data_IF_950989423179
#
_entry.id   IF_950989423179
#
_cell.length_a   1.000
_cell.length_b   1.000
_cell.length_c   1.000
_cell.angle_alpha   90.00
_cell.angle_beta   90.00
_cell.angle_gamma   90.00
#
_symmetry.space_group_name_H-M   'P 1'
#
loop_
_entity.id
_entity.type
_entity.pdbx_description
1 polymer ?
#
# COMPACT_ATOMS: atom_id res chain seq x y z
N UNK A 1 -45.21 26.52 16.33
CA UNK A 1 -44.14 26.45 17.44
C UNK A 1 -43.25 24.82 17.63
N UNK A 2 -44.03 24.51 18.45
CA UNK A 2 -43.60 22.87 19.23
C UNK A 2 -43.45 21.70 17.79
N UNK A 3 -44.11 22.01 16.83
CA UNK A 3 -43.81 21.02 15.52
C UNK A 3 -42.57 21.54 14.54
N UNK A 4 -41.76 22.56 15.30
CA UNK A 4 -40.61 23.18 14.09
C UNK A 4 -39.55 22.70 15.34
N UNK A 5 -39.92 23.09 16.77
CA UNK A 5 -38.80 22.72 17.47
C UNK A 5 -38.28 20.73 17.39
N UNK A 6 -39.78 20.50 17.48
CA UNK A 6 -39.51 18.58 17.26
C UNK A 6 -38.89 18.16 16.04
N UNK A 7 -38.90 18.96 14.59
CA UNK A 7 -38.12 18.95 13.28
C UNK A 7 -36.53 19.30 13.58
N UNK A 8 -36.30 20.11 13.98
CA UNK A 8 -35.41 20.50 14.56
C UNK A 8 -34.16 19.40 15.18
N UNK A 9 -34.40 18.93 16.36
CA UNK A 9 -34.41 17.80 17.21
C UNK A 9 -34.43 16.78 16.72
N UNK A 10 -34.86 16.05 15.77
CA UNK A 10 -34.47 15.44 14.72
C UNK A 10 -33.82 15.35 14.16
N UNK A 11 -33.73 16.29 13.20
CA UNK A 11 -32.61 16.71 12.38
C UNK A 11 -31.10 16.72 12.97
N UNK A 12 -30.97 17.40 14.48
CA UNK A 12 -29.81 17.25 15.05
C UNK A 12 -29.05 16.15 15.28
N UNK A 13 -30.07 15.36 16.11
CA UNK A 13 -29.77 13.87 16.45
C UNK A 13 -29.52 12.99 14.72
N UNK A 14 -30.10 13.14 13.63
CA UNK A 14 -29.87 12.11 12.83
C UNK A 14 -28.44 12.92 12.20
N UNK A 15 -28.21 14.20 12.32
CA UNK A 15 -26.55 14.84 12.25
C UNK A 15 -25.28 14.15 13.02
N UNK A 16 -26.10 14.11 14.40
CA UNK A 16 -25.10 13.06 15.07
C UNK A 16 -24.83 11.96 15.10
N UNK A 17 -25.59 11.09 14.34
CA UNK A 17 -25.15 9.48 14.10
C UNK A 17 -24.32 10.02 12.86
N UNK A 18 -24.07 10.81 11.90
CA UNK A 18 -23.30 10.38 10.60
C UNK A 18 -21.52 11.15 11.31
N UNK A 19 -21.47 10.51 12.27
CA UNK A 19 -20.13 9.78 12.59
C UNK A 19 -19.61 9.49 11.75
N UNK A 20 -18.60 9.52 10.42
CA UNK A 20 -18.12 8.26 9.48
C UNK A 20 -17.42 7.58 10.51
N UNK A 21 -17.55 6.33 10.59
CA UNK A 21 -16.39 5.47 11.26
C UNK A 21 -15.49 5.58 10.82
N UNK A 22 -14.62 6.55 10.61
CA UNK A 22 -13.28 6.59 10.39
C UNK A 22 -12.42 6.03 11.39
N UNK A 23 -11.95 4.54 10.94
CA UNK A 23 -11.10 4.10 11.37
C UNK A 23 -9.96 4.64 12.30
N UNK A 24 -10.42 3.75 13.67
CA UNK A 24 -9.09 3.77 14.51
C UNK A 24 -8.16 3.15 13.74
N UNK A 25 -7.20 3.86 13.95
CA UNK A 25 -5.97 3.66 13.29
C UNK A 25 -5.28 2.46 13.91
N UNK A 26 -5.83 1.41 12.87
CA UNK A 26 -5.36 0.06 13.40
C UNK A 26 -3.70 0.10 13.05
N UNK A 27 -2.86 0.14 13.99
CA UNK A 27 -1.08 -0.15 14.08
C UNK A 27 -0.99 -1.50 14.29
N UNK A 28 -0.69 -1.91 12.59
CA UNK A 28 -0.84 -3.47 12.44
C UNK A 28 0.69 -3.75 13.49
N UNK A 29 1.58 -4.38 13.90
CA UNK A 29 2.16 -4.94 14.48
C UNK A 29 3.05 -6.02 13.35
N UNK A 30 4.00 -5.86 13.05
CA UNK A 30 4.88 -6.70 12.53
C UNK A 30 6.57 -7.45 13.39
N UNK A 31 6.12 -8.97 13.60
CA UNK A 31 6.70 -9.54 14.11
C UNK A 31 7.59 -10.08 13.62
N UNK A 32 9.04 -10.24 13.44
CA UNK A 32 9.96 -10.47 12.98
C UNK A 32 10.74 -11.42 14.30
N UNK A 33 10.66 -13.07 13.28
CA UNK A 33 10.67 -14.05 14.26
C UNK A 33 12.54 -14.21 14.18
N UNK A 34 13.36 -14.94 14.80
CA UNK A 34 14.82 -15.14 14.88
C UNK A 34 15.63 -13.80 13.92
N UNK A 35 15.14 -12.64 14.40
CA UNK A 35 15.98 -11.48 14.50
C UNK A 35 17.23 -11.67 14.87
N UNK A 36 18.13 -11.12 13.91
CA UNK A 36 20.20 -11.04 13.99
C UNK A 36 20.38 -9.61 14.71
N UNK A 37 20.64 -10.02 15.95
CA UNK A 37 21.35 -8.59 16.74
C UNK A 37 22.07 -8.06 15.85
N UNK A 38 21.86 -6.40 15.78
CA UNK A 38 22.60 -5.94 15.11
C UNK A 38 22.20 -5.51 13.72
N UNK A 39 21.43 -6.23 13.12
CA UNK A 39 20.86 -6.11 11.92
C UNK A 39 19.90 -5.31 11.45
N UNK A 40 19.68 -4.24 10.86
CA UNK A 40 18.65 -3.39 10.75
C UNK A 40 17.42 -4.03 9.82
N UNK A 41 16.24 -3.94 10.01
CA UNK A 41 15.19 -4.41 9.57
C UNK A 41 14.25 -3.12 9.16
N UNK A 42 13.76 -3.42 7.73
CA UNK A 42 12.72 -2.14 7.24
C UNK A 42 11.90 -2.61 6.60
N UNK A 43 10.74 -2.16 6.64
CA UNK A 43 9.32 -2.65 7.17
C UNK A 43 9.32 -1.72 5.21
N UNK A 44 8.48 -1.78 4.38
CA UNK A 44 7.99 -1.18 3.27
C UNK A 44 6.69 -1.48 2.85
N UNK A 45 5.58 -0.49 2.80
CA UNK A 45 4.36 -0.26 2.32
C UNK A 45 4.58 -0.42 0.59
N UNK A 46 3.72 -0.83 0.09
CA UNK A 46 3.79 -1.25 -1.43
C UNK A 46 1.75 -0.95 -1.81
N UNK A 47 1.50 -1.19 -0.99
CA UNK A 47 0.07 -0.95 -0.73
C UNK A 47 -0.75 -0.10 0.03
N UNK A 48 -1.51 0.68 -0.08
CA UNK A 48 -2.46 1.56 1.23
C UNK A 48 -3.65 0.95 0.97
N UNK A 49 -4.04 0.28 2.05
CA UNK A 49 -5.46 0.04 2.63
C UNK A 49 -6.68 1.04 2.31
N UNK A 50 -7.45 1.30 1.40
CA UNK A 50 -8.19 2.38 1.02
C UNK A 50 -9.91 1.96 2.03
N UNK A 51 -10.46 0.29 1.81
CA UNK A 51 -11.25 -0.02 2.63
C UNK A 51 -11.28 -1.15 2.72
N UNK A 52 -12.06 -1.69 3.87
CA UNK A 52 -12.38 -2.82 3.80
C UNK A 52 -14.20 -2.97 4.31
N UNK A 53 -14.76 -4.20 3.71
CA UNK A 53 -16.15 -4.53 3.44
C UNK A 53 -16.36 -5.75 4.36
N UNK A 54 -16.28 -5.66 5.58
CA UNK A 54 -16.80 -6.58 6.92
C UNK A 54 -17.97 -7.73 6.27
N UNK A 55 -18.89 -7.70 5.63
CA UNK A 55 -19.96 -8.54 5.03
C UNK A 55 -19.50 -9.21 3.90
N UNK A 56 -18.04 -8.93 3.02
CA UNK A 56 -17.45 -9.68 2.68
C UNK A 56 -16.34 -10.11 2.43
N UNK A 57 -15.75 -9.56 3.26
CA UNK A 57 -14.15 -9.63 3.96
C UNK A 57 -13.35 -9.35 2.96
N UNK A 58 -13.97 -8.40 2.61
CA UNK A 58 -13.17 -7.47 1.34
C UNK A 58 -11.95 -6.38 1.11
N UNK A 59 -10.80 -6.25 1.00
CA UNK A 59 -10.00 -5.49 0.66
C UNK A 59 -10.34 -4.65 -0.42
N UNK A 60 -9.62 -3.45 -0.48
CA UNK A 60 -9.55 -2.54 -1.78
C UNK A 60 -7.89 -2.08 -1.00
N UNK A 61 -7.37 -1.31 -1.96
CA UNK A 61 -6.07 -1.55 -2.12
C UNK A 61 -6.12 -0.40 -2.72
N UNK A 62 -4.83 0.74 -3.04
CA UNK A 62 -4.01 1.18 -4.04
C UNK A 62 -2.83 1.11 -3.95
N UNK A 63 -2.23 1.45 -4.93
CA UNK A 63 -0.57 1.50 -4.41
C UNK A 63 0.20 2.95 -4.05
N UNK A 64 1.04 2.69 -3.32
CA UNK A 64 1.58 3.78 -2.38
C UNK A 64 2.33 4.64 -2.94
N UNK A 65 2.24 6.40 -3.51
CA UNK A 65 3.14 6.87 -4.08
C UNK A 65 4.56 6.58 -4.42
N UNK A 66 4.85 6.22 -3.09
CA UNK A 66 6.77 5.77 -3.23
C UNK A 66 7.16 5.00 -4.34
N UNK A 67 5.83 3.97 -4.84
CA UNK A 67 6.05 2.72 -5.59
C UNK A 67 5.59 3.23 -7.21
N UNK A 68 5.36 4.38 -7.45
CA UNK A 68 5.02 5.14 -8.60
C UNK A 68 5.85 4.42 -9.72
N UNK A 69 5.58 3.83 -10.87
CA UNK A 69 6.66 2.70 -11.36
C UNK A 69 7.03 1.70 -11.71
N UNK A 70 6.74 0.85 -10.13
CA UNK A 70 6.55 -0.47 -9.87
C UNK A 70 5.67 -1.14 -10.57
N UNK A 71 4.46 -0.90 -11.10
CA UNK A 71 3.25 -1.58 -12.03
C UNK A 71 4.17 -1.89 -13.00
N UNK A 72 4.82 -0.79 -13.92
CA UNK A 72 5.44 -1.49 -15.14
C UNK A 72 7.12 -2.07 -14.94
N UNK A 73 7.24 -2.41 -13.79
CA UNK A 73 8.77 -2.57 -13.23
C UNK A 73 9.07 -4.16 -14.03
N UNK A 74 10.10 -4.54 -14.61
CA UNK A 74 10.66 -5.55 -14.61
C UNK A 74 11.90 -5.96 -14.49
N UNK A 75 12.47 -7.03 -14.41
CA UNK A 75 14.21 -7.35 -14.05
C UNK A 75 14.27 -8.81 -13.99
N UNK A 76 15.54 -9.31 -14.24
CA UNK A 76 15.83 -10.77 -14.31
C UNK A 76 16.07 -11.03 -12.69
N UNK A 77 15.38 -12.29 -12.24
CA UNK A 77 15.41 -12.52 -11.53
C UNK A 77 15.86 -14.12 -11.55
N UNK A 78 17.09 -14.98 -11.00
CA UNK A 78 17.19 -16.56 -10.93
C UNK A 78 17.29 -16.91 -13.15
N UNK A 79 17.20 -15.61 -13.57
CA UNK A 79 17.57 -16.22 -14.96
C UNK A 79 16.62 -15.95 -15.79
N UNK A 80 15.38 -15.57 -15.08
CA UNK A 80 13.96 -15.72 -15.92
C UNK A 80 13.41 -14.43 -15.58
N UNK A 81 13.02 -13.41 -16.42
CA UNK A 81 12.51 -12.43 -16.84
C UNK A 81 10.98 -12.14 -15.87
N UNK A 82 11.03 -11.23 -15.04
CA UNK A 82 9.81 -11.17 -13.78
C UNK A 82 9.26 -9.65 -13.82
N UNK A 83 8.15 -9.91 -14.08
CA UNK A 83 7.77 -8.63 -14.20
C UNK A 83 5.89 -8.20 -13.09
N UNK A 84 6.43 -7.29 -12.29
CA UNK A 84 5.32 -6.73 -11.83
C UNK A 84 3.62 -6.64 -11.89
N UNK A 85 3.31 -6.43 -13.56
CA UNK A 85 2.42 -6.65 -14.31
C UNK A 85 1.55 -8.14 -14.54
N UNK A 86 2.89 -9.44 -13.97
CA UNK A 86 2.59 -10.60 -13.39
C UNK A 86 1.63 -11.02 -12.04
N UNK A 87 1.96 -10.04 -11.46
CA UNK A 87 1.29 -10.29 -10.15
C UNK A 87 0.14 -9.72 -9.94
N UNK A 88 -0.23 -7.92 -10.43
CA UNK A 88 -1.37 -7.56 -10.21
C UNK A 88 -1.02 -6.69 -11.09
N UNK A 89 -2.39 -5.99 -11.41
CA UNK A 89 -2.67 -4.88 -12.43
C UNK A 89 -3.20 -3.45 -11.46
N UNK A 90 -3.44 -2.10 -12.13
CA UNK A 90 -3.87 -1.16 -11.55
C UNK A 90 -4.48 -0.80 -12.91
N UNK A 91 -6.05 -0.93 -12.10
CA UNK A 91 -7.69 -0.24 -12.98
C UNK A 91 -7.85 0.92 -12.71
N UNK A 92 -8.74 1.44 -13.79
CA UNK A 92 -8.78 2.58 -14.08
C UNK A 92 -9.46 3.77 -12.80
N UNK A 93 -9.60 3.38 -11.69
CA UNK A 93 -9.99 3.83 -10.93
C UNK A 93 -8.94 4.18 -9.62
N UNK A 94 -7.75 3.57 -9.99
CA UNK A 94 -6.33 2.97 -9.61
C UNK A 94 -5.82 2.02 -8.46
N UNK A 95 -7.37 1.36 -8.27
CA UNK A 95 -7.34 -0.14 -7.31
C UNK A 95 -6.68 -1.05 -8.09
N UNK A 96 -5.85 -1.63 -7.12
CA UNK A 96 -5.12 -2.79 -7.42
C UNK A 96 -5.80 -4.61 -7.43
N UNK A 97 -5.76 -4.93 -8.30
CA UNK A 97 -6.23 -5.62 -8.78
C UNK A 97 -4.91 -6.90 -8.79
N UNK A 98 -4.90 -7.80 -8.19
CA UNK A 98 -4.44 -8.98 -7.65
C UNK A 98 -4.71 -10.17 -8.27
N UNK A 99 -3.36 -10.45 -9.63
CA UNK A 99 -3.66 -12.11 -9.89
C UNK A 99 -4.34 -13.41 -9.51
N UNK A 100 -5.08 -14.00 -9.31
CA UNK A 100 -5.36 -15.27 -8.48
C UNK A 100 -4.26 -16.11 -8.63
N UNK A 101 -3.87 -16.36 -10.20
CA UNK A 101 -2.98 -17.43 -10.49
C UNK A 101 -1.41 -17.18 -9.80
N UNK A 102 -1.68 -16.46 -9.12
CA UNK A 102 0.09 -15.54 -8.01
C UNK A 102 -0.14 -15.61 -6.79
N UNK A 103 -1.13 -15.90 -6.12
CA UNK A 103 -1.46 -15.90 -5.23
C UNK A 103 -0.68 -16.36 -3.72
N UNK A 104 0.33 -17.70 -4.56
CA UNK A 104 0.91 -18.22 -3.65
C UNK A 104 2.21 -17.62 -3.97
N UNK A 105 2.60 -16.86 -4.78
CA UNK A 105 4.00 -16.71 -5.60
C UNK A 105 4.40 -15.45 -4.79
N UNK A 106 4.22 -15.03 -3.52
CA UNK A 106 4.85 -13.95 -2.33
C UNK A 106 6.45 -13.69 -2.07
N UNK A 107 7.20 -15.08 -2.32
CA UNK A 107 8.47 -14.78 -2.44
C UNK A 107 8.66 -14.51 -3.76
N UNK A 108 8.54 -14.65 -4.84
CA UNK A 108 8.99 -13.94 -6.32
C UNK A 108 8.36 -12.65 -6.43
N UNK A 109 7.32 -12.19 -5.40
CA UNK A 109 7.03 -10.59 -5.47
C UNK A 109 7.78 -9.94 -4.59
N UNK A 110 8.43 -10.63 -3.53
CA UNK A 110 8.91 -9.86 -2.48
C UNK A 110 10.42 -9.98 -2.76
N UNK A 111 11.10 -10.67 -3.90
CA UNK A 111 12.17 -10.36 -4.66
C UNK A 111 11.93 -9.65 -5.26
N UNK A 112 10.96 -9.67 -6.18
CA UNK A 112 10.70 -8.05 -7.54
C UNK A 112 10.66 -7.14 -6.89
N UNK A 113 9.79 -6.67 -5.64
CA UNK A 113 9.83 -5.72 -4.81
C UNK A 113 11.32 -5.48 -4.27
N UNK A 114 12.01 -5.85 -3.83
CA UNK A 114 13.68 -5.59 -3.42
C UNK A 114 14.70 -5.41 -4.51
N UNK A 115 14.32 -5.81 -5.75
CA UNK A 115 15.16 -5.48 -6.75
C UNK A 115 14.62 -4.03 -6.91
N UNK A 116 13.37 -3.36 -7.07
CA UNK A 116 12.82 -2.22 -7.23
C UNK A 116 13.90 -0.88 -6.55
N UNK A 117 13.23 -1.90 -5.00
CA UNK A 117 13.90 -0.90 -4.28
C UNK A 117 15.11 -0.20 -4.45
N UNK A 118 16.32 -1.46 -4.85
CA UNK A 118 17.60 -1.20 -4.86
C UNK A 118 18.03 -0.37 -5.78
N UNK A 119 17.34 -0.68 -6.34
CA UNK A 119 17.47 0.13 -8.37
C UNK A 119 17.07 1.62 -8.56
N UNK A 120 16.01 2.09 -7.33
CA UNK A 120 15.64 3.18 -6.89
C UNK A 120 16.20 4.03 -6.37
N UNK A 121 17.26 3.61 -5.20
CA UNK A 121 18.77 3.97 -4.38
C UNK A 121 19.49 3.95 -5.01
N UNK A 122 19.92 2.94 -5.84
CA UNK A 122 20.87 3.43 -6.85
C UNK A 122 21.08 4.72 -7.46
N UNK A 123 19.35 4.86 -8.71
CA UNK A 123 19.60 5.92 -8.77
C UNK A 123 19.64 7.30 -8.00
N UNK A 124 18.54 7.30 -6.67
CA UNK A 124 18.67 8.33 -5.94
C UNK A 124 20.31 8.85 -5.56
N UNK A 125 20.88 8.38 -5.65
CA UNK A 125 22.81 8.42 -5.23
C UNK A 125 23.06 8.55 -6.67
N UNK A 126 23.25 8.48 -8.03
CA UNK A 126 23.45 9.11 -9.24
C UNK A 126 23.45 10.39 -9.54
N UNK A 127 21.98 10.82 -8.60
CA UNK A 127 21.18 11.89 -8.89
C UNK A 127 21.95 12.85 -8.34
N UNK A 128 22.67 12.52 -7.09
CA UNK A 128 23.19 13.72 -6.12
C UNK A 128 24.12 14.29 -7.23
N UNK A 129 24.38 15.73 -7.20
CA UNK A 129 25.61 16.55 -7.70
C UNK A 129 26.58 16.17 -6.79
N UNK A 130 27.63 15.72 -7.51
CA UNK A 130 28.90 15.40 -6.72
C UNK A 130 29.32 17.12 -6.16
N UNK A 131 29.91 17.35 -4.87
CA UNK A 131 29.72 18.22 -4.41
C UNK A 131 31.57 18.18 -4.95
N UNK A 132 31.29 19.27 -5.78
CA UNK A 132 32.88 19.99 -6.19
C UNK A 132 33.59 20.51 -4.88
N UNK A 133 34.52 19.41 -4.33
CA UNK A 133 34.98 20.27 -3.00
C UNK A 133 36.48 21.30 -3.73
N UNK A 134 36.28 22.31 -3.93
CA UNK A 134 37.38 23.85 -4.15
C UNK A 134 38.45 23.98 -3.31
#
# INVERSE_FOLDING_TARGET
>A
MKKLITLLAVLTLALAMAVPAFAESSTGTITIDNAVTGTTYKAYRIFDLESYDTDKNAYSYKLNSAWNGFPAYSTTIDGNLVSASTFFSVNSAGYIEWNDAKKDAGADFAKLAKAFVVEKILHGIRQKPQLTLK
#
